data_IF_885053429025
#
_entry.id   IF_885053429025
#
_cell.length_a   1.000
_cell.length_b   1.000
_cell.length_c   1.000
_cell.angle_alpha   90.00
_cell.angle_beta   90.00
_cell.angle_gamma   90.00
#
_symmetry.space_group_name_H-M   'P 1'
#
loop_
_entity.id
_entity.type
_entity.pdbx_description
1 polymer ?
#
# COMPACT_ATOMS: atom_id res chain seq x y z
N UNK A 1 -12.01 -21.70 -14.81
CA UNK A 1 -10.79 -21.58 -15.02
C UNK A 1 -9.62 -20.78 -14.18
N UNK A 2 -8.97 -21.97 -13.80
CA UNK A 2 -7.44 -21.30 -13.08
C UNK A 2 -6.33 -21.25 -13.93
N UNK A 3 -6.42 -20.02 -14.51
CA UNK A 3 -5.03 -19.85 -15.40
C UNK A 3 -4.22 -20.27 -14.94
N UNK A 4 -3.02 -21.00 -15.73
CA UNK A 4 -1.83 -21.14 -15.10
C UNK A 4 -1.02 -20.55 -15.15
N UNK A 5 -0.34 -20.10 -14.00
CA UNK A 5 0.48 -19.03 -13.25
C UNK A 5 1.69 -19.84 -13.76
N UNK A 6 2.50 -18.96 -14.76
CA UNK A 6 3.41 -19.11 -15.98
C UNK A 6 4.48 -19.05 -14.82
N UNK A 7 5.37 -20.49 -14.57
CA UNK A 7 7.20 -20.62 -13.99
C UNK A 7 7.42 -19.04 -14.86
N UNK A 8 8.13 -18.04 -13.59
CA UNK A 8 8.90 -17.08 -13.60
C UNK A 8 9.48 -16.97 -12.59
N UNK A 9 10.92 -17.45 -12.79
CA UNK A 9 11.76 -17.14 -12.16
C UNK A 9 11.82 -16.61 -11.07
N UNK A 10 11.56 -16.82 -9.79
CA UNK A 10 11.59 -16.61 -8.61
C UNK A 10 12.49 -15.62 -8.67
N UNK A 11 13.65 -14.26 -7.97
CA UNK A 11 14.14 -14.09 -6.89
C UNK A 11 14.34 -14.93 -6.25
N UNK A 12 15.64 -15.66 -5.41
CA UNK A 12 16.07 -16.01 -4.48
C UNK A 12 14.98 -15.25 -3.21
N UNK A 13 14.80 -15.57 -2.30
CA UNK A 13 14.26 -15.39 -1.12
C UNK A 13 15.40 -14.13 -0.27
N UNK A 14 16.34 -14.50 -0.62
CA UNK A 14 17.52 -13.77 -0.16
C UNK A 14 17.69 -12.62 -0.77
N UNK A 15 17.75 -12.33 -2.05
CA UNK A 15 17.64 -11.37 -2.86
C UNK A 15 16.53 -10.38 -2.74
N UNK A 16 15.70 -10.58 -2.30
CA UNK A 16 14.36 -10.28 -1.88
C UNK A 16 14.59 -9.11 -0.64
N UNK A 17 15.54 -9.89 -0.03
CA UNK A 17 15.70 -9.23 1.77
C UNK A 17 16.72 -8.50 1.39
N UNK A 18 17.85 -8.53 0.50
CA UNK A 18 18.53 -7.60 0.05
C UNK A 18 17.86 -6.12 -0.65
N UNK A 19 17.09 -6.92 -1.51
CA UNK A 19 16.47 -5.06 -2.35
C UNK A 19 15.58 -4.34 -1.25
N UNK A 20 15.30 -5.46 -0.09
CA UNK A 20 14.82 -3.85 0.57
C UNK A 20 15.39 -3.63 2.13
N UNK A 21 16.31 -4.38 2.26
CA UNK A 21 17.84 -4.04 2.93
C UNK A 21 17.61 -2.45 1.91
N UNK A 22 18.68 -2.38 1.41
CA UNK A 22 19.44 -1.44 0.44
C UNK A 22 18.62 -0.39 -0.60
N UNK A 23 16.51 -0.49 0.00
CA UNK A 23 15.98 0.80 -0.04
C UNK A 23 15.91 1.22 1.44
N UNK A 24 15.79 0.12 2.33
CA UNK A 24 15.64 0.74 3.33
C UNK A 24 17.00 1.76 4.17
N UNK A 25 18.13 1.34 3.99
CA UNK A 25 19.15 1.63 3.99
C UNK A 25 19.53 2.78 3.25
N UNK A 26 19.48 3.00 1.74
CA UNK A 26 18.76 4.58 1.27
C UNK A 26 17.87 4.94 2.09
N UNK A 27 16.78 4.37 2.49
CA UNK A 27 15.55 5.50 2.81
C UNK A 27 16.12 6.22 4.45
N UNK A 28 17.29 5.50 4.91
CA UNK A 28 17.74 6.06 6.40
C UNK A 28 18.38 6.85 5.77
N UNK A 29 19.11 6.65 5.40
CA UNK A 29 20.19 7.85 5.07
C UNK A 29 19.37 9.56 4.47
N UNK A 30 18.08 9.38 3.72
CA UNK A 30 17.77 10.21 3.61
C UNK A 30 17.07 11.04 4.19
N UNK A 31 16.39 10.21 5.13
CA UNK A 31 16.20 10.59 6.48
C UNK A 31 16.88 11.19 7.09
N UNK A 32 18.04 11.23 7.67
CA UNK A 32 19.06 11.61 7.97
C UNK A 32 19.58 12.87 7.78
N UNK A 33 19.05 13.32 6.16
CA UNK A 33 19.49 14.33 5.26
C UNK A 33 18.46 15.65 5.77
N UNK A 34 16.93 15.43 6.25
CA UNK A 34 15.60 16.16 6.22
C UNK A 34 15.49 16.81 7.54
N UNK A 35 15.23 17.86 7.48
CA UNK A 35 15.38 18.64 8.63
C UNK A 35 14.38 17.75 9.82
N UNK A 36 14.79 17.80 11.05
CA UNK A 36 14.38 17.01 12.44
C UNK A 36 12.66 17.83 12.62
N UNK A 37 12.25 18.85 12.11
CA UNK A 37 10.96 19.43 12.03
C UNK A 37 10.06 18.39 11.65
N UNK A 38 9.90 17.59 10.33
CA UNK A 38 9.38 16.76 10.06
C UNK A 38 9.95 15.48 9.76
N UNK A 39 9.43 14.08 11.25
CA UNK A 39 9.51 13.04 11.64
C UNK A 39 8.64 12.38 10.78
N UNK A 40 9.46 11.97 9.39
CA UNK A 40 8.72 10.99 8.38
C UNK A 40 9.18 9.54 8.95
N UNK A 41 8.54 8.32 9.33
CA UNK A 41 8.95 7.18 9.69
C UNK A 41 9.90 6.73 8.15
N UNK A 42 11.33 6.34 8.33
CA UNK A 42 12.05 5.55 7.38
C UNK A 42 11.09 4.60 6.39
N UNK A 43 10.38 3.72 6.76
CA UNK A 43 9.86 2.85 5.88
C UNK A 43 8.16 3.04 4.91
N UNK A 44 8.07 4.85 5.53
CA UNK A 44 7.12 5.23 4.26
C UNK A 44 8.23 6.26 3.22
N UNK A 45 9.07 6.46 3.51
CA UNK A 45 10.47 6.71 2.58
C UNK A 45 10.46 6.09 1.48
N UNK A 46 11.39 4.63 2.39
CA UNK A 46 11.52 3.30 1.35
C UNK A 46 10.24 3.31 0.38
N UNK A 47 8.69 3.21 1.28
CA UNK A 47 7.69 2.97 -0.09
C UNK A 47 7.83 3.79 -1.04
N UNK A 48 8.05 5.28 -0.71
CA UNK A 48 8.24 5.84 -1.82
C UNK A 48 9.35 5.77 -2.81
N UNK A 49 10.25 5.36 -2.26
CA UNK A 49 11.36 5.16 -3.27
C UNK A 49 11.34 3.87 -4.29
N UNK A 50 10.76 2.41 -3.70
CA UNK A 50 10.71 1.71 -3.77
C UNK A 50 9.60 1.74 -5.43
N UNK A 51 8.67 2.64 -4.62
CA UNK A 51 7.27 2.93 -5.91
C UNK A 51 7.87 3.47 -7.07
N UNK A 52 8.74 4.72 -6.78
CA UNK A 52 9.74 4.85 -7.52
C UNK A 52 10.79 4.48 -9.31
N UNK A 53 11.25 3.05 -8.20
CA UNK A 53 12.24 2.39 -8.65
C UNK A 53 11.43 1.81 -9.67
N UNK A 54 10.25 1.16 -9.10
CA UNK A 54 8.98 0.30 -9.65
C UNK A 54 8.50 0.58 -10.92
N UNK A 55 8.38 2.49 -10.73
CA UNK A 55 7.96 3.01 -11.55
C UNK A 55 9.14 3.49 -12.99
N UNK A 56 9.66 3.50 -12.66
CA UNK A 56 11.53 3.92 -13.57
C UNK A 56 11.41 2.11 -14.18
N UNK A 57 11.17 0.94 -14.02
CA UNK A 57 10.66 -0.16 -14.09
C UNK A 57 12.24 -0.83 -14.54
N UNK A 58 13.29 -0.15 -13.52
CA UNK A 58 14.07 -0.61 -12.81
C UNK A 58 14.34 -1.76 -11.94
N UNK A 59 13.44 -2.17 -11.51
CA UNK A 59 12.78 -2.88 -10.48
C UNK A 59 11.77 -3.84 -10.83
N UNK A 60 11.36 -4.99 -11.18
CA UNK A 60 10.13 -5.74 -11.77
C UNK A 60 9.74 -5.91 -9.96
N UNK A 61 8.10 -6.03 -9.83
CA UNK A 61 7.47 -6.26 -9.35
C UNK A 61 7.17 -7.80 -8.39
N UNK A 62 7.74 -8.76 -9.76
CA UNK A 62 7.68 -10.19 -9.32
C UNK A 62 9.47 -10.21 -8.46
N UNK A 63 10.26 -9.50 -8.09
CA UNK A 63 11.51 -9.88 -7.42
C UNK A 63 10.85 -9.64 -6.03
N UNK A 64 9.94 -8.37 -5.47
CA UNK A 64 9.82 -8.19 -3.95
C UNK A 64 8.26 -8.65 -3.47
N UNK A 65 7.62 -9.08 -4.42
CA UNK A 65 6.00 -9.25 -4.17
C UNK A 65 6.11 -10.81 -2.88
N UNK A 66 6.88 -11.22 -3.40
CA UNK A 66 6.89 -13.03 -2.75
C UNK A 66 7.44 -12.72 -1.22
N UNK A 67 8.19 -12.09 -1.08
CA UNK A 67 8.96 -11.30 0.50
C UNK A 67 7.31 -10.59 0.90
N UNK A 68 6.97 -9.86 0.12
CA UNK A 68 6.24 -8.50 1.05
C UNK A 68 4.95 -9.80 1.60
N UNK A 69 4.78 -10.43 0.76
CA UNK A 69 3.08 -11.54 1.22
C UNK A 69 3.71 -12.40 2.18
N UNK A 70 5.12 -12.72 2.44
CA UNK A 70 5.91 -13.36 3.48
C UNK A 70 5.60 -12.72 4.72
N UNK A 71 6.21 -11.43 4.47
CA UNK A 71 5.99 -10.40 5.72
C UNK A 71 4.72 -9.66 6.50
N UNK A 72 3.62 -9.82 5.52
CA UNK A 72 2.54 -9.33 6.00
C UNK A 72 1.49 -10.79 6.25
N UNK A 73 2.18 -11.76 6.35
CA UNK A 73 1.27 -12.48 6.94
C UNK A 73 1.89 -13.19 8.26
N UNK A 74 3.21 -13.04 8.57
CA UNK A 74 4.45 -12.69 9.54
C UNK A 74 3.33 -11.55 10.50
N UNK A 75 2.93 -10.25 9.55
CA UNK A 75 2.57 -9.38 11.07
C UNK A 75 1.26 -9.71 12.16
N UNK A 76 0.24 -10.68 11.92
CA UNK A 76 -0.44 -11.20 12.62
C UNK A 76 0.51 -11.89 14.09
N UNK A 77 1.20 -13.00 13.02
CA UNK A 77 2.14 -13.97 14.21
C UNK A 77 3.15 -12.43 15.39
N UNK A 78 3.41 -11.54 14.73
CA UNK A 78 4.44 -10.55 15.72
C UNK A 78 3.45 -9.85 16.14
N UNK A 79 1.95 -9.55 16.56
CA UNK A 79 1.39 -9.41 17.00
C UNK A 79 1.02 -10.27 18.39
N UNK A 80 0.81 -11.66 18.19
CA UNK A 80 0.61 -12.52 19.31
C UNK A 80 1.52 -12.13 20.35
N UNK A 81 2.79 -12.35 20.30
CA UNK A 81 4.11 -11.83 21.20
C UNK A 81 3.80 -10.70 22.05
N UNK A 82 3.96 -9.78 20.80
CA UNK A 82 3.69 -7.97 21.13
C UNK A 82 2.50 -8.00 22.59
N UNK A 83 1.60 -8.38 21.69
CA UNK A 83 -0.26 -8.87 22.80
C UNK A 83 0.21 -9.08 23.79
N UNK A 84 1.03 -10.43 24.57
CA UNK A 84 1.10 -11.13 25.40
C UNK A 84 2.19 -10.52 26.12
N UNK A 85 2.99 -9.45 26.07
CA UNK A 85 4.20 -8.37 26.53
C UNK A 85 3.03 -7.42 26.94
N UNK A 86 1.81 -6.86 26.72
CA UNK A 86 1.18 -6.27 27.01
C UNK A 86 0.58 -6.67 28.09
N UNK A 87 0.00 -8.10 28.22
CA UNK A 87 -0.60 -7.89 29.59
C UNK A 87 -0.17 -8.28 30.71
N UNK A 88 1.99 -8.69 30.36
CA UNK A 88 1.92 -8.11 32.00
C UNK A 88 2.09 -6.88 32.48
N UNK A 89 1.37 -5.97 32.01
CA UNK A 89 1.72 -4.61 33.01
C UNK A 89 0.11 -4.49 32.57
N UNK A 90 -0.89 -5.24 33.04
CA UNK A 90 -2.15 -5.03 32.56
C UNK A 90 -2.60 -4.09 33.94
N UNK A 91 -1.87 -3.60 35.09
CA UNK A 91 -2.44 -2.61 35.85
C UNK A 91 -2.68 -1.19 35.43
N UNK A 92 -1.52 -0.86 34.29
CA UNK A 92 -1.42 0.27 33.44
C UNK A 92 -2.31 0.15 32.41
N UNK A 93 -3.10 -0.61 31.60
CA UNK A 93 -3.68 -1.04 30.95
C UNK A 93 -5.78 -0.63 31.49
N UNK A 94 -5.62 -0.96 32.87
CA UNK A 94 -7.22 -1.22 32.93
C UNK A 94 -6.94 0.80 33.64
N UNK A 95 -6.61 1.11 33.82
CA UNK A 95 -6.42 2.57 33.95
C UNK A 95 -6.53 3.78 32.64
N UNK A 96 -5.94 3.24 31.87
CA UNK A 96 -5.55 3.76 30.62
C UNK A 96 -6.01 3.50 29.54
N UNK A 97 -6.45 1.86 29.41
CA UNK A 97 -6.82 1.56 28.53
C UNK A 97 -8.02 1.57 27.50
N UNK A 98 -9.27 1.92 28.53
CA UNK A 98 -10.06 2.74 27.65
C UNK A 98 -9.42 4.10 26.84
N UNK A 99 -8.81 5.03 27.94
CA UNK A 99 -8.45 6.32 26.95
C UNK A 99 -7.90 5.44 25.34
N UNK A 100 -6.62 4.55 25.33
CA UNK A 100 -6.43 4.06 24.68
C UNK A 100 -7.44 3.41 23.35
N UNK A 101 -8.33 3.07 23.40
CA UNK A 101 -9.62 2.42 22.79
C UNK A 101 -9.61 3.66 22.04
N UNK A 102 -10.54 4.81 22.96
CA UNK A 102 -10.69 5.74 22.16
C UNK A 102 -10.32 6.30 21.56
N UNK A 103 -8.76 6.66 21.64
CA UNK A 103 -7.83 7.33 21.04
C UNK A 103 -7.27 6.90 19.86
N UNK A 104 -7.54 5.43 19.50
CA UNK A 104 -7.64 4.24 18.12
C UNK A 104 -8.30 4.76 17.39
N UNK A 105 -9.41 4.43 18.24
CA UNK A 105 -10.84 5.04 17.31
C UNK A 105 -10.71 6.29 16.78
N UNK A 106 -10.93 7.03 17.51
CA UNK A 106 -10.66 8.39 16.64
C UNK A 106 -9.58 8.80 16.07
N UNK A 107 -8.67 8.19 16.42
CA UNK A 107 -7.45 8.41 15.32
C UNK A 107 -7.84 7.79 13.69
N UNK A 108 -8.37 6.53 13.75
CA UNK A 108 -9.01 5.31 12.25
C UNK A 108 -10.01 6.53 11.89
N UNK A 109 -10.72 7.44 12.43
CA UNK A 109 -11.43 7.82 11.87
C UNK A 109 -11.33 9.32 11.25
N UNK A 110 -10.25 9.93 12.07
CA UNK A 110 -9.70 10.72 11.21
C UNK A 110 -8.95 10.84 9.97
N UNK A 111 -8.10 9.88 10.37
CA UNK A 111 -6.79 9.10 9.14
C UNK A 111 -7.83 8.37 7.84
N UNK A 112 -9.16 8.12 7.91
CA UNK A 112 -10.34 7.90 7.19
C UNK A 112 -10.31 8.89 6.51
N UNK A 113 -10.96 9.90 7.38
CA UNK A 113 -11.83 11.04 6.49
C UNK A 113 -10.57 11.86 5.44
N UNK A 114 -9.22 11.89 6.24
CA UNK A 114 -8.51 12.49 5.61
C UNK A 114 -7.38 11.68 4.54
N UNK A 115 -7.89 10.65 4.36
CA UNK A 115 -7.47 9.76 3.51
C UNK A 115 -8.56 9.86 2.09
N UNK A 116 -9.85 9.45 2.73
CA UNK A 116 -10.89 9.79 1.64
C UNK A 116 -10.83 11.64 0.92
N UNK A 117 -11.02 12.39 1.50
CA UNK A 117 -10.64 13.83 1.22
C UNK A 117 -9.32 13.94 0.20
N UNK A 118 -8.42 13.28 0.48
CA UNK A 118 -6.93 12.83 -0.56
C UNK A 118 -7.37 12.30 -1.76
N UNK A 119 -7.89 11.49 -1.68
CA UNK A 119 -8.46 10.33 -2.41
C UNK A 119 -9.39 11.37 -3.95
N UNK A 120 -10.78 12.15 -3.09
CA UNK A 120 -11.34 13.45 -3.78
C UNK A 120 -10.78 14.10 -4.07
N UNK A 121 -9.43 15.05 -3.88
CA UNK A 121 -9.09 15.85 -4.22
C UNK A 121 -8.24 15.60 -5.54
N UNK A 122 -7.73 14.42 -5.64
CA UNK A 122 -7.10 13.71 -6.29
C UNK A 122 -8.31 13.80 -7.60
N UNK A 123 -9.36 12.94 -7.40
CA UNK A 123 -9.74 12.53 -8.28
C UNK A 123 -10.63 14.02 -9.29
N UNK A 124 -11.06 14.78 -8.22
CA UNK A 124 -11.18 16.15 -8.75
C UNK A 124 -9.86 17.10 -9.43
N UNK A 125 -8.45 16.81 -9.08
CA UNK A 125 -7.94 17.42 -9.90
C UNK A 125 -7.55 16.20 -11.26
N UNK A 126 -7.64 15.14 -11.14
CA UNK A 126 -7.63 14.71 -12.34
C UNK A 126 -8.76 15.06 -13.32
N UNK A 127 -9.92 15.54 -13.01
CA UNK A 127 -11.20 15.89 -13.77
C UNK A 127 -10.66 16.85 -14.25
N UNK A 128 -9.63 17.93 -14.35
CA UNK A 128 -9.75 19.29 -14.54
C UNK A 128 -8.93 18.94 -15.98
N UNK A 129 -7.47 17.86 -15.88
CA UNK A 129 -6.63 17.62 -16.67
C UNK A 129 -7.26 16.40 -17.52
N UNK A 130 -8.32 15.76 -17.60
CA UNK A 130 -9.52 14.49 -18.15
C UNK A 130 -9.86 16.05 -19.32
N UNK A 131 -8.93 16.09 -20.35
CA UNK A 131 -10.85 16.18 -21.84
C UNK A 131 -11.20 14.86 -21.94
N UNK A 132 -12.75 15.75 -22.21
CA UNK A 132 -13.63 15.05 -22.52
C UNK A 132 -13.23 13.47 -22.90
N UNK A 133 -13.22 12.55 -22.11
CA UNK A 133 -13.56 11.08 -22.78
C UNK A 133 -14.27 11.32 -23.64
N UNK A 134 -14.33 10.65 -25.13
CA UNK A 134 -14.75 10.60 -25.95
C UNK A 134 -15.83 9.48 -26.03
N UNK A 135 -17.11 9.90 -25.73
CA UNK A 135 -18.01 8.77 -24.92
C UNK A 135 -17.83 7.68 -26.20
N UNK A 136 -18.20 6.43 -25.40
CA UNK A 136 -18.16 5.30 -26.11
C UNK A 136 -19.33 5.34 -27.26
N UNK A 137 -19.61 5.25 -27.86
CA UNK A 137 -20.64 4.84 -29.15
C UNK A 137 -21.47 3.36 -28.42
N UNK A 138 -22.39 3.49 -27.70
CA UNK A 138 -23.20 2.55 -28.11
C UNK A 138 -23.16 1.96 -29.23
N UNK A 139 -23.44 0.66 -29.80
CA UNK A 139 -23.56 -0.34 -30.23
C UNK A 139 -24.81 -0.30 -30.75
N UNK A 140 -25.41 0.65 -31.39
CA UNK A 140 -26.58 0.60 -31.92
C UNK A 140 -27.33 -0.58 -33.11
N UNK A 141 -27.79 -1.67 -31.91
CA UNK A 141 -28.31 -2.90 -32.93
C UNK A 141 -29.31 -2.04 -33.44
N UNK A 142 -29.60 -1.91 -34.24
CA UNK A 142 -30.61 -1.43 -35.31
C UNK A 142 -30.67 -1.66 -36.73
N UNK A 143 -29.40 -2.12 -37.13
CA UNK A 143 -29.10 -2.80 -38.55
C UNK A 143 -28.88 -4.16 -38.82
N UNK A 144 -29.68 -4.94 -38.02
CA UNK A 144 -29.25 -6.30 -38.65
C UNK A 144 -30.51 -7.35 -38.26
N UNK A 145 -31.55 -6.78 -39.48
CA UNK A 145 -32.97 -7.60 -39.46
C UNK A 145 -33.42 -6.73 -40.92
N UNK A 146 -32.95 -7.22 -41.91
CA UNK A 146 -33.40 -6.73 -43.95
C UNK A 146 -32.96 -8.38 -44.04
N UNK A 147 -34.07 -9.11 -44.23
CA UNK A 147 -34.09 -10.21 -45.31
C UNK A 147 -33.99 -11.79 -44.61
N UNK A 148 -35.06 -12.31 -43.83
CA UNK A 148 -35.79 -13.28 -45.14
C UNK A 148 -37.05 -13.82 -44.56
N UNK A 149 -37.88 -13.99 -45.42
CA UNK A 149 -39.57 -14.96 -45.33
C UNK A 149 -39.77 -14.61 -43.54
#
# INVERSE_FOLDING_TARGET
MKTPQTDKKSAPILFQMMIYAVILFVAQLISQTLPPAFPIPTPVIGLVLLYLLLTCRIIKIEWVDSLANTLIGLIAFLFVPSGISLTANLKIMQTEGLKLVFVIILSTIILLVVTAYTARALLWLKSKLQAPAKPVKSVTWKQQNGGLQ
#
